data_IF_069120060073
#
_entry.id   IF_069120060073
#
_cell.length_a   1.000
_cell.length_b   1.000
_cell.length_c   1.000
_cell.angle_alpha   90.00
_cell.angle_beta   90.00
_cell.angle_gamma   90.00
#
_symmetry.space_group_name_H-M   'P 1'
#
loop_
_entity.id
_entity.type
_entity.pdbx_description
1 polymer ?
#
# COMPACT_ATOMS: atom_id res chain seq x y z
N UNK A 1 16.42 17.65 -3.61
CA UNK A 1 16.04 16.16 -4.11
C UNK A 1 14.43 16.28 -3.94
N UNK A 2 13.70 16.20 -4.82
CA UNK A 2 12.16 16.33 -5.02
C UNK A 2 11.76 14.79 -4.80
N UNK A 3 10.64 14.35 -3.42
CA UNK A 3 10.30 12.90 -3.46
C UNK A 3 8.80 13.35 -4.22
N UNK A 4 8.49 12.07 -5.25
CA UNK A 4 7.60 12.10 -6.01
C UNK A 4 6.41 11.08 -5.18
N UNK A 5 5.12 11.69 -4.65
CA UNK A 5 4.25 10.78 -4.19
C UNK A 5 3.15 9.81 -5.92
N UNK A 6 3.07 8.79 -5.97
CA UNK A 6 2.40 8.08 -6.31
C UNK A 6 1.26 7.63 -5.52
N UNK A 7 -0.03 7.62 -6.04
CA UNK A 7 -0.90 7.81 -5.49
C UNK A 7 -1.68 6.76 -6.33
N UNK A 8 -2.43 5.44 -6.06
CA UNK A 8 -3.01 4.52 -6.78
C UNK A 8 -4.69 4.20 -6.28
N UNK A 9 -5.76 4.65 -7.00
CA UNK A 9 -6.77 4.39 -7.07
C UNK A 9 -7.72 3.71 -7.50
N UNK A 10 -7.21 2.94 -8.59
CA UNK A 10 -8.09 2.18 -9.15
C UNK A 10 -7.35 0.46 -8.68
N UNK A 11 -8.12 -0.23 -8.57
CA UNK A 11 -7.87 -1.76 -8.09
C UNK A 11 -6.89 -2.16 -8.87
N UNK A 12 -7.41 -2.01 -10.17
CA UNK A 12 -6.38 -2.97 -11.41
C UNK A 12 -4.82 -2.09 -11.17
N UNK A 13 -5.15 -1.06 -11.34
CA UNK A 13 -3.28 -0.48 -11.34
C UNK A 13 -2.76 -0.69 -9.70
N UNK A 14 -3.50 -0.81 -8.77
CA UNK A 14 -2.93 -1.28 -7.58
C UNK A 14 -2.36 -2.65 -7.77
N UNK A 15 -3.19 -3.08 -7.75
CA UNK A 15 -2.88 -4.99 -8.41
C UNK A 15 -1.81 -5.50 -9.48
N UNK A 16 -1.52 -4.62 -10.61
CA UNK A 16 -0.51 -4.46 -11.21
C UNK A 16 0.82 -4.04 -10.54
N UNK A 17 0.58 -2.73 -10.01
CA UNK A 17 1.72 -2.05 -9.68
C UNK A 17 2.57 -2.38 -7.98
N UNK A 18 1.66 -2.82 -7.19
CA UNK A 18 1.69 -3.06 -5.86
C UNK A 18 3.39 -3.71 -5.85
N UNK A 19 3.17 -4.84 -6.56
CA UNK A 19 4.34 -5.64 -6.63
C UNK A 19 5.84 -5.04 -6.46
N UNK A 20 6.01 -4.06 -7.22
CA UNK A 20 7.18 -3.41 -7.69
C UNK A 20 7.54 -2.36 -6.84
N UNK A 21 6.43 -1.98 -5.19
CA UNK A 21 6.82 -1.47 -4.34
C UNK A 21 7.18 -1.92 -2.90
N UNK A 22 7.59 -3.61 -2.77
CA UNK A 22 7.43 -4.68 -1.68
C UNK A 22 9.04 -4.12 -1.39
N UNK A 23 9.31 -3.98 -0.18
CA UNK A 23 9.86 -3.49 0.91
C UNK A 23 9.92 -2.04 0.95
N UNK A 24 8.87 -1.15 0.61
CA UNK A 24 8.52 0.11 0.47
C UNK A 24 7.27 0.59 1.45
N UNK A 25 7.89 1.72 2.41
CA UNK A 25 6.66 2.45 3.28
C UNK A 25 5.48 2.67 2.26
N UNK A 26 4.69 2.34 2.76
CA UNK A 26 3.45 2.50 1.64
C UNK A 26 1.92 3.59 2.63
N UNK A 27 1.26 3.95 2.63
CA UNK A 27 -0.36 4.46 2.95
C UNK A 27 -1.20 4.54 2.40
N UNK A 28 -1.96 3.67 3.00
CA UNK A 28 -2.96 3.05 2.38
C UNK A 28 -4.46 3.34 3.08
N UNK A 29 -5.59 4.06 2.06
CA UNK A 29 -6.40 4.50 2.45
C UNK A 29 -7.95 3.35 2.62
N UNK A 30 -8.47 3.06 3.43
CA UNK A 30 -9.33 2.10 3.27
C UNK A 30 -10.42 2.70 2.86
N UNK A 31 -11.60 1.93 2.59
CA UNK A 31 -13.08 2.17 2.14
C UNK A 31 -14.05 3.24 3.40
N UNK A 32 -13.38 2.97 4.44
CA UNK A 32 -14.12 3.17 5.80
C UNK A 32 -13.31 4.47 6.08
N UNK A 33 -12.38 5.48 5.81
CA UNK A 33 -11.52 6.12 5.63
C UNK A 33 -10.73 6.08 6.06
N UNK A 34 -10.17 4.95 6.75
CA UNK A 34 -8.98 4.51 7.78
C UNK A 34 -8.08 4.66 7.12
N UNK A 35 -7.24 5.66 7.47
CA UNK A 35 -5.57 5.48 7.15
C UNK A 35 -4.93 4.26 7.79
N UNK A 36 -3.98 3.24 6.57
CA UNK A 36 -2.61 2.62 7.49
C UNK A 36 -1.42 2.48 6.62
N UNK A 37 -0.64 3.50 7.92
CA UNK A 37 1.11 3.83 7.26
C UNK A 37 1.61 1.78 7.70
N UNK A 38 2.37 1.38 6.97
CA UNK A 38 3.10 -0.17 6.74
C UNK A 38 4.08 0.06 5.92
N UNK A 39 5.14 -1.18 6.07
CA UNK A 39 5.68 -1.58 5.14
C UNK A 39 5.06 -2.57 3.98
N UNK A 40 4.87 -2.47 3.09
CA UNK A 40 5.04 -3.73 2.16
C UNK A 40 5.63 -4.69 2.25
N UNK A 41 5.28 -5.92 2.88
CA UNK A 41 6.23 -7.04 2.69
C UNK A 41 5.91 -8.05 1.32
N UNK A 42 4.26 -7.76 1.10
CA UNK A 42 3.98 -8.44 -0.45
C UNK A 42 2.86 -8.63 -0.38
N UNK A 43 1.91 -9.26 -1.46
CA UNK A 43 0.96 -9.56 -1.67
C UNK A 43 0.58 -11.08 -1.73
N UNK A 44 -1.15 -11.46 -1.52
CA UNK A 44 -1.50 -13.11 -2.24
C UNK A 44 -2.64 -12.52 -2.95
N UNK A 45 -2.32 -11.95 -4.19
CA UNK A 45 -3.04 -12.00 -5.15
C UNK A 45 -4.76 -11.16 -4.79
N UNK A 46 -5.05 -11.45 -3.53
CA UNK A 46 -6.37 -10.87 -3.59
C UNK A 46 -6.62 -9.91 -2.20
N UNK A 47 -5.22 -10.41 -0.98
CA UNK A 47 -4.64 -9.40 0.13
C UNK A 47 -3.20 -8.86 -0.13
N UNK A 48 -3.43 -7.77 0.26
CA UNK A 48 -2.07 -6.64 1.08
C UNK A 48 -1.54 -6.94 2.30
N UNK A 49 -0.39 -7.50 2.22
CA UNK A 49 0.80 -7.93 3.60
C UNK A 49 1.37 -6.51 4.06
N UNK A 50 1.05 -5.99 4.99
CA UNK A 50 2.14 -4.83 5.58
C UNK A 50 2.07 -5.23 6.68
N UNK A 51 3.06 -4.72 6.96
CA UNK A 51 3.98 -4.63 8.99
C UNK A 51 3.69 -3.01 8.86
N UNK A 52 3.17 -3.09 10.42
CA UNK A 52 3.14 -1.25 10.55
C UNK A 52 4.51 -1.07 11.23
N UNK A 53 4.10 0.23 12.47
CA UNK A 53 5.38 0.44 13.13
C UNK A 53 5.50 -0.30 13.89
N UNK A 54 4.61 -0.79 14.87
CA UNK A 54 4.76 -1.99 15.91
C UNK A 54 5.09 -3.38 15.67
N UNK A 55 5.77 -3.49 14.45
CA UNK A 55 6.13 -5.25 13.97
C UNK A 55 5.07 -5.70 13.86
N UNK A 56 3.71 -5.62 13.71
CA UNK A 56 2.49 -6.44 13.14
C UNK A 56 2.35 -6.65 11.83
N UNK A 57 2.57 -7.89 12.15
CA UNK A 57 1.81 -8.16 10.21
C UNK A 57 0.12 -8.28 9.89
N UNK A 58 -0.32 -7.84 9.41
CA UNK A 58 -1.53 -7.36 8.93
C UNK A 58 -1.87 -7.45 7.40
N UNK A 59 -2.76 -8.19 7.43
CA UNK A 59 -3.57 -8.46 6.00
C UNK A 59 -4.51 -7.99 5.94
N UNK A 60 -4.50 -7.03 4.42
CA UNK A 60 -5.44 -5.69 4.28
C UNK A 60 -6.36 -6.85 2.34
N UNK A 61 -7.52 -6.63 2.52
CA UNK A 61 -8.48 -7.48 1.12
C UNK A 61 -8.30 -5.78 -0.22
N UNK A 62 -7.44 -6.21 -1.05
CA UNK A 62 -7.74 -5.19 -1.71
C UNK A 62 -9.22 -4.29 -2.11
N UNK A 63 -10.12 -5.90 -1.95
CA UNK A 63 -11.90 -4.85 -2.06
C UNK A 63 -11.75 -4.00 -0.87
N UNK A 64 -11.19 -3.36 0.34
CA UNK A 64 -11.46 -2.75 1.52
C UNK A 64 -10.24 -1.75 1.55
N UNK A 65 -9.63 -1.64 0.25
CA UNK A 65 -8.64 -0.65 -0.17
C UNK A 65 -9.04 0.27 -1.35
N UNK A 66 -9.15 1.77 -0.84
CA UNK A 66 -9.31 2.73 -1.66
C UNK A 66 -8.27 3.18 -2.60
N UNK A 67 -7.31 3.65 -1.50
CA UNK A 67 -6.24 4.38 -2.15
C UNK A 67 -5.18 3.91 -1.63
N UNK A 68 -3.61 3.75 -2.49
CA UNK A 68 -2.28 3.79 -2.24
C UNK A 68 -1.86 5.09 -2.13
N UNK A 69 -1.12 5.26 -1.43
CA UNK A 69 0.11 5.73 -1.41
C UNK A 69 0.82 5.89 -1.38
N UNK A 70 2.59 6.45 -2.39
CA UNK A 70 3.99 5.82 -1.92
C UNK A 70 4.66 7.09 -2.24
N UNK A 71 5.79 6.72 -1.51
CA UNK A 71 6.91 7.90 -1.67
C UNK A 71 7.92 7.09 -2.38
N UNK A 72 8.05 8.20 -3.69
CA UNK A 72 9.19 7.66 -4.63
C UNK A 72 10.16 8.78 -4.30
N UNK A 73 11.49 8.87 -4.29
CA UNK A 73 12.52 9.72 -4.61
C UNK A 73 12.83 9.65 -5.71
N UNK A 74 13.13 10.63 -6.12
CA UNK A 74 13.56 10.71 -7.86
C UNK A 74 15.34 11.06 -7.84
#
# INVERSE_FOLDING_TARGET
MATKQLRLSDPGQIKKRIGDFIGKKINIVLIDNTAVLGELKGMNGIDILLVNMRNKKNSYPLSKIAEVYIDTKV
#
